data_IF_957593417305
#
_entry.id   IF_957593417305
#
_cell.length_a   1.000
_cell.length_b   1.000
_cell.length_c   1.000
_cell.angle_alpha   90.00
_cell.angle_beta   90.00
_cell.angle_gamma   90.00
#
_symmetry.space_group_name_H-M   'P 1'
#
loop_
_entity.id
_entity.type
_entity.pdbx_description
1 polymer ?
#
# COMPACT_ATOMS: atom_id res chain seq x y z
N UNK A 1 6.84 -3.95 -10.21
CA UNK A 1 7.06 -4.71 -9.98
C UNK A 1 7.21 -4.65 -8.23
N UNK A 2 7.29 -5.74 -7.43
CA UNK A 2 7.79 -5.42 -6.10
C UNK A 2 8.67 -6.45 -5.41
N UNK A 3 9.46 -6.24 -4.52
CA UNK A 3 10.23 -8.01 -3.79
C UNK A 3 9.65 -8.81 -3.47
N UNK A 4 8.78 -7.76 -2.16
CA UNK A 4 7.69 -8.37 -1.23
C UNK A 4 8.58 -7.93 0.30
N UNK A 5 9.36 -6.72 0.16
CA UNK A 5 10.00 -6.55 0.97
C UNK A 5 9.38 -4.99 1.53
N UNK A 6 8.72 -5.38 3.23
CA UNK A 6 8.10 -3.73 3.27
C UNK A 6 9.10 -3.05 3.61
N UNK A 7 8.74 -1.97 3.40
CA UNK A 7 9.63 -0.22 3.65
C UNK A 7 9.25 0.08 4.86
N UNK A 8 7.65 0.53 5.12
CA UNK A 8 7.38 1.15 5.90
C UNK A 8 5.93 1.00 6.42
N UNK A 9 5.56 1.25 7.38
CA UNK A 9 4.09 1.17 8.02
C UNK A 9 4.19 2.68 8.34
N UNK A 10 2.22 2.96 7.71
CA UNK A 10 1.55 3.98 8.17
C UNK A 10 0.11 3.77 8.22
N UNK A 11 -0.02 5.01 8.81
CA UNK A 11 -1.69 4.80 9.09
C UNK A 11 -2.65 5.25 8.49
N UNK A 12 -3.55 4.64 8.73
CA UNK A 12 -4.90 4.45 7.77
C UNK A 12 -5.58 5.67 8.24
N UNK A 13 -5.72 7.12 7.25
CA UNK A 13 -6.19 8.27 7.79
C UNK A 13 -7.82 8.63 7.56
N UNK A 14 -8.47 8.06 6.42
CA UNK A 14 -9.62 8.03 5.70
C UNK A 14 -9.97 7.01 4.84
N UNK A 15 -11.26 6.88 4.89
CA UNK A 15 -11.82 5.92 4.00
C UNK A 15 -13.11 6.49 3.43
N UNK A 16 -13.02 6.38 2.04
CA UNK A 16 -14.48 6.80 1.28
C UNK A 16 -15.10 6.31 0.27
N UNK A 17 -16.04 5.83 0.66
CA UNK A 17 -16.73 5.25 -0.13
C UNK A 17 -17.02 6.06 -1.79
N UNK A 18 -16.73 5.84 -3.17
CA UNK A 18 -16.69 6.30 -4.01
C UNK A 18 -17.00 4.98 -5.21
N UNK A 19 -17.71 6.05 -6.60
CA UNK A 19 -18.14 5.20 -7.66
C UNK A 19 -17.28 4.07 -8.07
N UNK A 20 -17.65 2.67 -7.46
CA UNK A 20 -16.74 1.48 -8.41
C UNK A 20 -16.14 1.16 -7.48
N UNK A 21 -15.88 1.76 -5.92
CA UNK A 21 -15.11 1.34 -4.76
C UNK A 21 -14.54 2.27 -3.26
N UNK A 22 -13.25 2.06 -3.50
CA UNK A 22 -13.14 3.33 -1.97
C UNK A 22 -11.70 4.03 -2.44
N UNK A 23 -11.64 5.17 -1.83
CA UNK A 23 -10.49 5.92 -1.49
C UNK A 23 -9.58 5.63 0.10
N UNK A 24 -9.18 5.14 -0.17
CA UNK A 24 -7.92 5.04 0.41
C UNK A 24 -6.89 6.55 0.84
N UNK A 25 -6.84 6.67 2.28
CA UNK A 25 -5.82 7.45 2.25
C UNK A 25 -4.82 7.42 3.79
N UNK A 26 -3.53 7.02 3.68
CA UNK A 26 -2.47 7.03 4.74
C UNK A 26 -1.82 8.06 4.77
N UNK A 27 -1.14 8.48 6.19
CA UNK A 27 -0.04 8.98 6.79
C UNK A 27 0.93 9.01 5.90
N UNK A 28 1.46 10.41 4.90
CA UNK A 28 2.93 10.27 4.12
C UNK A 28 3.42 9.87 5.13
N UNK A 29 3.62 10.39 6.54
CA UNK A 29 4.88 9.82 7.89
C UNK A 29 4.48 8.80 7.72
N UNK A 30 5.64 7.43 7.96
CA UNK A 30 5.70 6.50 8.78
C UNK A 30 5.49 6.01 10.08
N UNK A 31 5.24 5.44 10.60
CA UNK A 31 5.17 4.81 12.01
C UNK A 31 6.27 3.88 12.40
N UNK A 32 6.75 3.21 10.86
CA UNK A 32 8.23 2.14 11.46
C UNK A 32 8.76 1.86 9.68
N UNK A 33 9.72 2.11 9.93
CA UNK A 33 10.76 2.00 8.30
C UNK A 33 11.78 1.39 8.81
N UNK A 34 12.11 0.37 7.50
CA UNK A 34 13.50 -0.78 7.58
C UNK A 34 15.02 0.29 7.54
N UNK A 35 14.52 1.50 6.66
CA UNK A 35 15.54 2.30 6.62
C UNK A 35 15.57 3.26 8.17
N UNK A 36 14.68 3.13 8.45
CA UNK A 36 14.60 4.25 10.03
C UNK A 36 14.21 5.72 9.92
N UNK A 37 13.82 6.05 8.37
CA UNK A 37 13.47 7.21 8.19
C UNK A 37 11.80 7.35 7.91
N UNK A 38 11.40 8.14 9.00
CA UNK A 38 9.55 7.98 9.10
C UNK A 38 9.41 9.02 7.75
N UNK A 39 10.15 9.74 8.29
CA UNK A 39 9.83 11.01 7.28
C UNK A 39 9.11 11.03 5.90
N UNK A 40 8.00 11.16 5.27
CA UNK A 40 7.12 11.22 3.43
C UNK A 40 8.46 10.69 2.39
N UNK A 41 8.04 10.17 1.64
CA UNK A 41 8.97 9.85 0.11
C UNK A 41 8.91 11.04 -0.21
N UNK A 42 9.85 12.07 -0.44
CA UNK A 42 10.33 12.95 -0.66
C UNK A 42 9.85 13.00 -3.29
N UNK A 43 10.45 11.98 -3.59
CA UNK A 43 10.15 11.80 -4.70
C UNK A 43 9.47 11.05 -5.51
N UNK A 44 7.84 10.97 -4.87
CA UNK A 44 6.75 10.18 -5.29
C UNK A 44 6.06 10.99 -6.46
N UNK A 45 5.31 10.48 -7.05
CA UNK A 45 4.67 10.90 -8.71
C UNK A 45 3.51 10.08 -8.54
N UNK A 46 2.32 10.86 -9.21
CA UNK A 46 1.31 10.54 -9.17
C UNK A 46 1.05 9.32 -10.22
N UNK A 47 0.21 8.47 -10.12
CA UNK A 47 0.58 6.69 -10.85
C UNK A 47 1.65 6.44 -10.88
N UNK A 48 2.56 6.38 -9.61
CA UNK A 48 3.13 5.53 -8.97
C UNK A 48 2.76 4.39 -8.32
N UNK A 49 2.83 3.16 -8.65
CA UNK A 49 2.42 1.98 -8.26
C UNK A 49 3.08 1.86 -7.09
N UNK A 50 2.56 1.50 -5.92
CA UNK A 50 2.64 1.11 -4.21
C UNK A 50 2.24 -0.07 -3.67
N UNK A 51 2.72 -0.71 -3.26
CA UNK A 51 1.79 -1.58 -2.70
C UNK A 51 1.34 -1.66 -1.15
N UNK A 52 0.29 -1.89 -0.89
CA UNK A 52 -0.51 -1.52 0.31
C UNK A 52 -0.91 -2.68 0.51
N UNK A 53 -0.16 -3.08 1.61
CA UNK A 53 -0.57 -4.96 2.74
C UNK A 53 -0.45 -5.90 1.08
N UNK A 54 0.25 -5.92 0.14
CA UNK A 54 0.46 -6.55 -0.90
C UNK A 54 -0.19 -6.07 -1.94
N UNK A 55 -0.84 -5.25 -1.67
CA UNK A 55 -1.98 -4.72 -2.84
C UNK A 55 -1.63 -3.64 -3.76
N UNK A 56 -0.80 -3.91 -5.12
CA UNK A 56 -0.61 -2.90 -6.09
C UNK A 56 -1.74 -1.63 -6.64
N UNK A 57 -1.71 -1.34 -6.04
CA UNK A 57 -2.29 0.32 -6.16
C UNK A 57 -1.70 1.74 -6.63
N UNK A 58 -2.43 2.40 -7.35
CA UNK A 58 -2.01 3.64 -8.37
C UNK A 58 -1.87 4.60 -7.01
N UNK A 59 -0.76 5.22 -6.89
CA UNK A 59 -1.06 6.72 -6.18
C UNK A 59 -1.73 7.97 -7.41
N UNK A 60 -3.01 8.33 -6.34
CA UNK A 60 -3.55 9.29 -7.08
C UNK A 60 -2.98 10.83 -6.53
N UNK A 61 -3.03 11.00 -5.16
CA UNK A 61 -2.47 12.31 -4.29
C UNK A 61 -1.74 11.86 -3.89
N UNK A 62 -0.69 12.92 -3.75
CA UNK A 62 0.59 13.15 -2.63
C UNK A 62 0.68 14.65 -1.65
N UNK A 63 1.73 14.34 -0.63
CA UNK A 63 1.97 15.44 0.20
C UNK A 63 1.38 14.61 1.30
N UNK A 64 0.82 15.49 2.12
CA UNK A 64 0.80 15.05 3.65
C UNK A 64 0.02 13.73 3.92
N UNK A 65 -0.69 13.13 2.84
CA UNK A 65 -1.40 12.10 2.83
C UNK A 65 -1.45 11.21 1.37
N UNK A 66 -0.93 9.93 1.63
CA UNK A 66 -1.03 9.55 0.01
C UNK A 66 -2.74 8.72 -0.38
N UNK A 67 -2.82 8.95 -1.30
CA UNK A 67 -4.45 8.62 -1.57
C UNK A 67 -4.12 7.79 -2.55
N UNK A 68 -5.11 6.80 -2.86
CA UNK A 68 -5.17 5.86 -3.55
C UNK A 68 -7.01 5.16 -3.83
N UNK A 69 -7.18 4.75 -5.47
CA UNK A 69 -8.55 4.27 -5.59
C UNK A 69 -8.37 2.67 -5.46
N UNK A 70 -9.49 2.21 -4.71
CA UNK A 70 -9.22 0.57 -4.60
C UNK A 70 -10.86 -0.26 -5.14
N UNK A 71 -10.68 -0.77 -6.22
CA UNK A 71 -11.66 -1.19 -6.77
C UNK A 71 -12.46 -1.85 -6.15
N UNK A 72 -13.67 -2.64 -6.56
CA UNK A 72 -14.69 -3.16 -5.61
C UNK A 72 -14.19 -4.14 -5.49
N UNK A 73 -13.93 -4.99 -6.75
CA UNK A 73 -13.51 -6.06 -6.66
C UNK A 73 -12.05 -6.72 -5.75
N UNK A 74 -11.10 -5.29 -5.88
CA UNK A 74 -9.79 -5.78 -4.74
C UNK A 74 -10.27 -5.61 -3.46
N UNK A 75 -11.62 -5.16 -2.89
CA UNK A 75 -12.03 -4.71 -1.85
C UNK A 75 -12.52 -6.02 -1.09
N UNK A 76 -12.99 -6.97 -2.22
CA UNK A 76 -13.68 -8.19 -2.11
C UNK A 76 -13.10 -9.43 -1.93
N UNK A 77 -12.11 -9.35 -2.37
CA UNK A 77 -10.33 -10.26 -2.94
C UNK A 77 -9.66 -9.98 -1.68
N UNK A 78 -9.01 -8.77 -0.96
CA UNK A 78 -7.86 -8.61 -0.06
C UNK A 78 -8.30 -8.03 1.27
N UNK A 79 -6.96 -7.85 1.95
CA UNK A 79 -7.43 -7.49 3.43
C UNK A 79 -8.27 -6.12 3.56
N UNK A 80 -7.80 -5.26 2.30
CA UNK A 80 -8.24 -3.84 1.87
C UNK A 80 -9.73 -3.82 2.08
N UNK A 81 -10.50 -4.44 2.05
CA UNK A 81 -12.16 -4.57 2.64
C UNK A 81 -12.19 -4.14 4.12
N UNK A 82 -11.50 -4.73 5.16
CA UNK A 82 -11.79 -4.44 6.32
C UNK A 82 -10.76 -3.44 6.92
N UNK A 83 -10.54 -2.95 6.86
CA UNK A 83 -9.75 -1.73 6.94
C UNK A 83 -10.77 -0.68 7.61
N UNK A 84 -10.37 -0.29 8.60
CA UNK A 84 -11.06 1.29 9.73
C UNK A 84 -9.91 1.99 9.61
N UNK A 85 -10.10 3.03 9.79
CA UNK A 85 -8.89 4.99 10.05
C UNK A 85 -8.29 4.17 11.48
N UNK A 86 -7.31 4.23 11.45
CA UNK A 86 -6.29 4.61 12.83
C UNK A 86 -5.61 2.92 12.69
N UNK A 87 -5.87 1.72 11.51
CA UNK A 87 -5.18 0.73 11.10
C UNK A 87 -3.82 1.27 10.70
N UNK A 88 -2.78 0.43 10.65
CA UNK A 88 -1.57 0.23 10.15
C UNK A 88 -1.62 -0.52 8.85
N UNK A 89 -0.48 0.03 7.98
CA UNK A 89 -0.97 -0.66 6.40
C UNK A 89 0.52 -0.66 6.40
N UNK A 90 1.25 -2.16 5.47
CA UNK A 90 2.06 -2.02 4.98
C UNK A 90 2.57 -1.39 3.87
N UNK A 91 3.73 -0.69 3.68
CA UNK A 91 3.91 0.01 1.94
C UNK A 91 5.26 -0.68 1.20
N UNK A 92 5.21 -0.44 0.51
CA UNK A 92 6.55 -1.05 -0.54
C UNK A 92 6.38 -0.48 -1.81
N UNK A 93 7.30 0.61 -1.97
CA UNK A 93 7.36 1.60 -3.61
C UNK A 93 8.05 0.40 -5.04
N UNK A 94 7.49 0.37 -5.82
CA UNK A 94 7.99 -0.61 -6.62
C UNK A 94 9.29 -0.49 -7.81
N UNK A 95 9.49 -1.42 -7.55
CA UNK A 95 11.04 -1.07 -8.15
C UNK A 95 11.29 -0.35 -9.58
N UNK A 96 12.67 0.28 -9.78
CA UNK A 96 12.71 1.50 -10.62
C UNK A 96 13.72 0.75 -11.85
N UNK A 97 13.77 0.78 -12.63
CA UNK A 97 14.95 0.48 -13.61
C UNK A 97 16.16 0.59 -13.03
N UNK A 98 16.91 -0.19 -12.88
CA UNK A 98 18.12 -0.54 -12.10
C UNK A 98 18.67 -0.45 -11.11
N UNK A 99 17.27 -0.98 -10.17
CA UNK A 99 17.59 -1.45 -8.70
C UNK A 99 18.09 -2.61 -8.36
N UNK A 100 18.74 -2.65 -7.25
CA UNK A 100 18.95 -4.21 -7.13
C UNK A 100 17.62 -4.96 -6.37
N UNK A 101 17.41 -5.78 -6.54
CA UNK A 101 16.49 -7.12 -5.71
C UNK A 101 17.17 -7.62 -4.57
N UNK A 102 15.98 -7.56 -3.81
CA UNK A 102 15.89 -7.84 -2.30
C UNK A 102 15.74 -8.94 -1.87
N UNK A 103 14.43 -10.18 -2.85
CA UNK A 103 14.02 -10.45 -3.12
C UNK A 103 13.16 -11.09 -4.09
N UNK A 104 12.56 -11.88 -4.24
CA UNK A 104 12.01 -12.23 -5.21
C UNK A 104 10.80 -11.18 -5.63
N UNK A 105 10.98 -11.36 -7.20
CA UNK A 105 9.40 -10.22 -7.75
C UNK A 105 8.49 -10.92 -7.49
N UNK A 106 7.15 -9.89 -6.79
CA UNK A 106 6.28 -9.98 -6.46
C UNK A 106 5.57 -9.10 -7.50
N UNK A 107 4.03 -8.98 -8.04
CA UNK A 107 3.50 -8.29 -8.88
C UNK A 107 2.33 -7.56 -7.79
N UNK A 108 2.01 -8.07 -6.45
CA UNK A 108 1.16 -7.30 -5.88
C UNK A 108 -0.33 -7.55 -6.37
N UNK A 109 -0.63 -8.69 -7.20
CA UNK A 109 -1.79 -9.07 -7.54
C UNK A 109 -2.35 -10.54 -6.96
N UNK A 110 -3.63 -10.02 -6.29
CA UNK A 110 -4.01 -10.96 -5.32
C UNK A 110 -5.51 -11.21 -5.75
N UNK A 111 -5.24 -12.83 -5.55
CA UNK A 111 -6.46 -13.79 -6.46
C UNK A 111 -7.77 -13.72 -4.99
N UNK A 112 -7.20 -14.24 -4.05
CA UNK A 112 -7.90 -14.40 -3.09
C UNK A 112 -7.31 -14.31 -1.79
N UNK A 113 -7.90 -14.31 -0.33
CA UNK A 113 -7.06 -13.98 0.88
C UNK A 113 -7.76 -15.51 1.96
N UNK A 114 -6.24 -15.65 2.60
CA UNK A 114 -6.79 -17.07 3.67
C UNK A 114 -6.85 -16.42 5.08
N UNK A 115 -7.50 -17.16 5.76
CA UNK A 115 -7.52 -16.46 7.27
C UNK A 115 -6.24 -17.39 7.76
N UNK A 116 -5.91 -17.26 8.72
CA UNK A 116 -4.79 -18.08 9.42
C UNK A 116 -5.57 -18.04 11.13
N UNK A 117 -6.06 -19.36 10.82
CA UNK A 117 -6.48 -20.25 12.00
C UNK A 117 -6.07 -20.97 12.99
N UNK A 118 -4.60 -21.37 13.13
CA UNK A 118 -3.52 -22.12 14.21
C UNK A 118 -2.12 -21.52 13.56
N UNK A 119 -1.76 -21.26 15.03
CA UNK A 119 0.04 -21.24 14.82
C UNK A 119 0.90 -22.09 15.64
#
# INVERSE_FOLDING_TARGET
MFTGIIERVSKVVELNTVAGGMRLKVFSEAVSSTSGILAPWQDLSTGESISVDGVCLSLIETGDFLAFDVIEESLRRTSLGDLQCGDLVNLERSLKIGDRLGGHYVTGHIDTRGRITAQ
#
